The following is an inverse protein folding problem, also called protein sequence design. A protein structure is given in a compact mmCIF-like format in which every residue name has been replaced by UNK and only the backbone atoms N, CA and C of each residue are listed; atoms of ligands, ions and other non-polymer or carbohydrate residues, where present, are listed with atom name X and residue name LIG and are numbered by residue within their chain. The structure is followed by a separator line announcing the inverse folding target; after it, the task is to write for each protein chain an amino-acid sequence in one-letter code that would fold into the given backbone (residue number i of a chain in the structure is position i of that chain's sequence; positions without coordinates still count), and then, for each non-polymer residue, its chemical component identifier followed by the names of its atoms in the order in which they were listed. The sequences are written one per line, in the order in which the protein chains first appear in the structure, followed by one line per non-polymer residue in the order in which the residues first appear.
data_IF_967026671485
#
_entry.id   IF_967026671485
#
_cell.length_a   1.000
_cell.length_b   1.000
_cell.length_c   1.000
_cell.angle_alpha   90.00
_cell.angle_beta   90.00
_cell.angle_gamma   90.00
#
_symmetry.space_group_name_H-M   'P 1'
#
loop_
_entity.id
_entity.type
_entity.pdbx_description
1 polymer ?
#
# COMPACT_ATOMS: atom_id res chain seq x y z
N UNK A 1 -44.65 44.62 27.27
CA UNK A 1 -43.53 43.36 28.24
C UNK A 1 -44.37 42.12 27.01
N UNK A 2 -43.22 41.89 26.06
CA UNK A 2 -43.61 41.15 25.56
C UNK A 2 -42.23 40.56 24.55
N UNK A 3 -41.07 39.87 25.27
CA UNK A 3 -39.61 39.46 25.18
C UNK A 3 -40.20 38.25 23.96
N UNK A 4 -39.31 38.98 22.76
CA UNK A 4 -39.04 37.84 21.58
C UNK A 4 -37.90 37.34 22.40
N UNK A 5 -37.56 36.17 22.34
CA UNK A 5 -36.03 35.24 22.65
C UNK A 5 -35.79 34.73 21.29
N UNK A 6 -34.84 35.62 20.47
CA UNK A 6 -33.89 35.00 19.19
C UNK A 6 -33.74 33.89 19.59
N UNK A 7 -34.11 32.70 19.36
CA UNK A 7 -32.98 31.72 19.02
C UNK A 7 -32.12 31.65 18.34
N UNK A 8 -30.65 32.35 18.27
CA UNK A 8 -29.53 31.89 17.72
C UNK A 8 -29.09 30.40 17.63
N UNK A 9 -29.53 30.32 16.18
CA UNK A 9 -29.22 28.75 15.82
C UNK A 9 -27.64 28.48 15.97
N UNK A 10 -26.95 27.84 16.96
CA UNK A 10 -25.77 27.45 17.60
C UNK A 10 -25.28 27.26 15.68
N UNK A 11 -23.87 28.18 15.18
CA UNK A 11 -23.13 27.35 13.88
C UNK A 11 -22.92 26.08 14.69
N UNK A 12 -23.46 24.85 13.59
CA UNK A 12 -22.87 23.55 13.26
C UNK A 12 -21.85 23.83 12.92
N UNK A 13 -20.37 23.44 13.98
CA UNK A 13 -19.05 23.45 13.58
C UNK A 13 -18.88 22.29 12.50
N UNK A 14 -18.92 22.66 11.14
CA UNK A 14 -18.53 21.49 10.38
C UNK A 14 -17.64 20.31 11.06
N UNK A 15 -18.05 19.14 11.54
CA UNK A 15 -17.66 18.20 11.97
C UNK A 15 -16.87 17.40 10.71
N UNK A 16 -15.64 17.71 10.48
CA UNK A 16 -14.80 17.58 9.51
C UNK A 16 -14.80 15.78 9.30
N UNK A 17 -15.60 15.24 7.97
CA UNK A 17 -15.73 14.37 7.86
C UNK A 17 -14.41 12.99 8.05
N UNK A 18 -14.37 11.91 8.77
CA UNK A 18 -13.33 11.04 8.96
C UNK A 18 -12.68 10.43 7.57
N UNK A 19 -11.37 11.69 7.07
CA UNK A 19 -11.07 11.44 5.43
C UNK A 19 -10.78 12.61 4.79
N UNK A 20 -11.15 13.64 5.43
CA UNK A 20 -11.59 14.71 4.18
C UNK A 20 -9.92 15.94 3.87
N UNK A 21 -8.84 15.38 4.87
CA UNK A 21 -7.41 15.50 4.67
C UNK A 21 -6.94 14.58 3.69
N UNK A 22 -6.26 15.26 2.53
CA UNK A 22 -5.23 14.43 1.46
C UNK A 22 -4.49 15.29 0.92
N UNK A 23 -3.20 14.66 1.16
CA UNK A 23 -1.86 15.36 0.09
C UNK A 23 -2.78 15.37 -0.87
N UNK A 24 -1.75 16.01 -2.28
CA UNK A 24 -1.89 15.79 -3.57
C UNK A 24 -1.17 15.20 -3.93
N UNK A 25 -1.03 14.18 -4.88
CA UNK A 25 -0.17 13.40 -5.17
C UNK A 25 0.72 14.06 -6.63
N UNK A 26 1.72 14.52 -6.47
CA UNK A 26 2.45 14.86 -7.60
C UNK A 26 3.19 13.28 -8.34
N UNK A 27 2.88 13.13 -9.63
CA UNK A 27 3.15 12.28 -10.23
C UNK A 27 4.12 12.83 -11.94
N UNK A 28 4.68 13.94 -11.12
CA UNK A 28 5.53 14.52 -12.54
C UNK A 28 6.94 13.63 -12.55
N UNK A 29 7.52 14.13 -13.50
CA UNK A 29 9.24 12.92 -13.56
C UNK A 29 10.05 13.59 -12.63
N UNK A 30 10.78 12.38 -12.19
CA UNK A 30 10.96 12.62 -10.91
C UNK A 30 12.77 12.78 -11.25
N UNK A 31 13.60 12.51 -10.16
CA UNK A 31 15.15 12.83 -10.34
C UNK A 31 15.09 11.03 -10.62
N UNK A 32 15.09 10.60 -10.09
CA UNK A 32 15.17 8.81 -11.09
C UNK A 32 14.71 8.74 -12.71
N UNK A 33 13.67 9.47 -12.96
CA UNK A 33 13.44 9.93 -14.67
C UNK A 33 14.79 10.92 -14.64
N UNK A 34 15.09 11.66 -14.40
CA UNK A 34 16.48 12.22 -14.89
C UNK A 34 17.32 11.65 -14.96
N UNK A 35 17.80 10.55 -14.02
CA UNK A 35 19.20 9.55 -14.14
C UNK A 35 19.00 8.61 -14.91
N UNK A 36 17.97 7.88 -15.18
CA UNK A 36 18.10 6.77 -16.26
C UNK A 36 17.93 7.74 -17.88
N UNK A 37 17.78 8.81 -17.65
CA UNK A 37 17.55 9.52 -19.20
C UNK A 37 19.01 9.45 -19.37
N UNK A 38 20.35 10.49 -18.59
CA UNK A 38 21.28 10.99 -18.21
C UNK A 38 22.26 9.63 -18.35
N UNK A 39 21.67 8.34 -17.90
CA UNK A 39 23.12 7.31 -18.10
C UNK A 39 24.67 7.55 -17.50
N UNK A 40 24.30 7.87 -16.43
CA UNK A 40 25.84 8.26 -16.05
C UNK A 40 26.80 6.84 -16.11
N UNK A 41 28.05 7.12 -15.59
CA UNK A 41 28.87 5.43 -15.79
C UNK A 41 28.79 4.96 -14.18
N UNK A 42 27.93 5.84 -13.70
CA UNK A 42 27.85 4.92 -11.40
C UNK A 42 26.19 3.94 -12.25
N UNK A 43 25.46 4.76 -12.78
CA UNK A 43 24.36 3.78 -13.03
C UNK A 43 24.20 2.87 -14.21
N UNK A 44 25.14 3.43 -15.45
CA UNK A 44 25.45 2.04 -16.16
C UNK A 44 26.02 0.79 -15.65
N UNK A 45 27.01 1.24 -14.66
CA UNK A 45 27.71 -0.08 -13.80
C UNK A 45 26.90 -0.54 -13.06
N UNK A 46 25.54 0.14 -12.07
CA UNK A 46 24.34 -0.38 -11.33
C UNK A 46 23.65 -1.39 -11.97
N UNK A 47 23.10 -0.91 -13.19
CA UNK A 47 22.25 -1.58 -14.41
C UNK A 47 23.14 -3.08 -14.73
N UNK A 48 24.19 -3.03 -14.84
CA UNK A 48 24.90 -4.15 -15.18
C UNK A 48 24.82 -5.11 -14.07
N UNK A 49 25.30 -5.04 -12.92
CA UNK A 49 25.39 -5.50 -11.84
C UNK A 49 23.48 -5.77 -11.16
N UNK A 50 22.75 -4.99 -11.72
CA UNK A 50 20.98 -5.85 -11.27
C UNK A 50 20.81 -6.57 -12.25
N UNK A 51 21.29 -6.53 -13.38
CA UNK A 51 20.86 -7.70 -14.51
C UNK A 51 21.80 -8.79 -14.59
N UNK A 52 22.89 -8.99 -14.13
CA UNK A 52 23.65 -9.89 -13.74
C UNK A 52 23.43 -10.10 -11.95
N UNK A 53 22.91 -10.04 -11.14
CA UNK A 53 21.96 -10.82 -9.96
C UNK A 53 21.38 -11.64 -10.52
N UNK A 54 21.54 -12.99 -10.41
CA UNK A 54 20.39 -14.26 -10.90
C UNK A 54 18.89 -13.90 -10.03
N UNK A 55 19.00 -13.68 -8.97
CA UNK A 55 17.65 -12.94 -8.74
C UNK A 55 16.89 -12.12 -8.97
N UNK A 56 17.39 -11.23 -9.85
CA UNK A 56 16.41 -10.75 -11.09
C UNK A 56 16.66 -11.03 -12.35
N UNK A 57 17.61 -12.02 -12.56
CA UNK A 57 17.51 -12.73 -14.42
C UNK A 57 16.48 -13.75 -14.02
N UNK A 58 16.06 -14.25 -13.47
CA UNK A 58 14.84 -15.51 -13.92
C UNK A 58 13.23 -14.29 -14.39
N UNK A 59 13.08 -13.19 -13.58
CA UNK A 59 12.26 -12.28 -14.27
C UNK A 59 12.49 -11.86 -15.41
N UNK A 60 13.46 -11.59 -16.13
CA UNK A 60 13.26 -11.53 -17.64
C UNK A 60 13.34 -10.60 -18.14
N UNK A 61 14.15 -9.46 -17.94
CA UNK A 61 14.29 -8.04 -18.41
C UNK A 61 13.42 -6.85 -17.67
N UNK A 62 12.36 -7.14 -16.93
CA UNK A 62 10.67 -6.87 -16.21
C UNK A 62 10.86 -5.10 -15.85
N UNK A 63 12.15 -5.03 -15.80
CA UNK A 63 12.35 -3.54 -15.40
C UNK A 63 13.08 -2.46 -16.17
N UNK A 64 11.80 -1.40 -16.58
CA UNK A 64 12.07 -0.57 -17.28
C UNK A 64 13.73 0.12 -17.08
N UNK A 65 14.14 1.35 -17.99
CA UNK A 65 15.38 2.69 -17.11
C UNK A 65 14.91 2.87 -16.16
N UNK A 66 13.56 3.50 -16.36
CA UNK A 66 13.20 4.08 -15.19
C UNK A 66 13.07 3.66 -13.78
N UNK A 67 12.30 2.45 -13.57
CA UNK A 67 12.42 1.36 -12.76
C UNK A 67 13.79 1.58 -12.05
N UNK A 68 14.87 0.93 -12.97
CA UNK A 68 16.28 0.78 -12.39
C UNK A 68 16.74 2.32 -11.84
N UNK A 69 16.33 3.04 -12.58
CA UNK A 69 16.38 4.67 -12.20
C UNK A 69 16.27 4.79 -10.63
N UNK A 70 15.22 4.42 -10.81
CA UNK A 70 13.99 4.60 -9.14
C UNK A 70 14.48 4.10 -7.86
N UNK A 71 14.98 1.94 -8.89
CA UNK A 71 16.17 1.49 -7.75
C UNK A 71 17.62 2.49 -7.18
N UNK A 72 18.17 2.91 -8.46
CA UNK A 72 19.65 3.11 -7.90
C UNK A 72 19.39 4.40 -6.80
N UNK A 73 18.30 5.47 -6.95
CA UNK A 73 17.71 6.81 -6.25
C UNK A 73 17.74 6.24 -4.95
N UNK A 74 16.98 5.00 -4.49
CA UNK A 74 16.70 4.41 -3.39
C UNK A 74 17.85 3.66 -2.57
N UNK A 75 18.70 2.99 -3.29
CA UNK A 75 19.95 2.79 -2.77
C UNK A 75 20.91 4.07 -2.61
N UNK A 76 21.23 5.04 -3.37
CA UNK A 76 22.00 6.37 -2.85
C UNK A 76 21.06 6.98 -1.47
N UNK A 77 19.94 7.03 -1.61
CA UNK A 77 19.43 8.05 -0.40
C UNK A 77 19.42 6.78 0.90
N UNK A 78 20.12 5.79 0.60
CA UNK A 78 20.25 4.79 2.02
C UNK A 78 19.17 3.82 2.04
N UNK A 79 18.07 3.87 1.56
CA UNK A 79 16.83 3.22 1.90
C UNK A 79 16.73 1.54 1.55
N UNK A 80 18.36 1.21 0.58
CA UNK A 80 18.37 -0.12 0.33
C UNK A 80 20.07 0.01 0.11
N UNK A 81 20.35 -0.78 0.75
CA UNK A 81 21.90 -1.36 1.10
C UNK A 81 22.24 -2.93 -0.03
N UNK A 82 21.52 -3.66 0.09
CA UNK A 82 21.79 -4.74 -0.49
C UNK A 82 20.30 -5.50 -0.77
N UNK A 83 20.03 -6.09 -2.36
CA UNK A 83 18.55 -6.67 -2.89
C UNK A 83 19.20 -8.78 -2.18
N UNK A 84 17.78 -8.82 -1.55
CA UNK A 84 17.97 -10.64 -1.22
C UNK A 84 16.85 -10.75 -2.71
N UNK A 85 16.39 -12.27 -2.39
CA UNK A 85 16.02 -13.23 -3.18
C UNK A 85 14.48 -12.32 -3.10
N UNK A 86 13.07 -12.82 -4.24
CA UNK A 86 12.13 -12.72 -4.38
C UNK A 86 11.48 -13.04 -3.21
N UNK A 87 10.68 -12.30 -2.91
CA UNK A 87 9.43 -12.71 -1.70
C UNK A 87 8.23 -13.34 -2.21
N UNK A 88 7.76 -12.75 -3.34
CA UNK A 88 6.55 -12.68 -4.13
C UNK A 88 6.92 -12.31 -5.66
N UNK A 89 6.08 -12.79 -6.47
CA UNK A 89 6.02 -12.51 -8.28
C UNK A 89 4.32 -12.47 -8.34
N UNK A 90 4.31 -11.21 -8.53
CA UNK A 90 2.63 -11.16 -8.38
C UNK A 90 2.31 -10.73 -9.79
N UNK A 91 0.96 -10.77 -10.67
CA UNK A 91 0.47 -9.79 -11.87
C UNK A 91 0.69 -8.63 -12.03
N UNK A 92 0.79 -7.63 -11.02
CA UNK A 92 0.96 -6.70 -10.95
C UNK A 92 2.00 -5.86 -10.05
N UNK A 93 2.90 -6.70 -9.26
CA UNK A 93 3.99 -6.34 -8.63
C UNK A 93 4.91 -7.37 -8.15
N UNK A 94 6.22 -7.04 -8.13
CA UNK A 94 7.14 -8.48 -7.76
C UNK A 94 7.63 -7.51 -6.29
N UNK A 95 7.40 -8.09 -5.40
CA UNK A 95 8.53 -7.75 -3.85
C UNK A 95 9.71 -8.83 -3.78
N UNK A 96 10.74 -7.83 -3.41
CA UNK A 96 12.28 -8.68 -3.03
C UNK A 96 12.39 -8.41 -1.84
N UNK A 97 12.97 -9.28 -0.93
CA UNK A 97 13.96 -8.92 -0.03
C UNK A 97 15.05 -8.08 -0.44
N UNK A 98 15.30 -6.89 0.74
CA UNK A 98 16.56 -6.51 1.03
C UNK A 98 17.02 -5.96 2.07
N UNK A 99 17.86 -5.57 2.46
CA UNK A 99 18.51 -4.72 3.54
C UNK A 99 19.00 -3.39 3.50
N UNK A 100 18.46 -2.86 4.79
CA UNK A 100 18.72 -1.58 5.04
C UNK A 100 19.42 -1.10 6.15
N UNK A 101 20.27 -0.51 7.01
CA UNK A 101 20.51 0.19 7.85
C UNK A 101 20.74 -1.22 8.95
N UNK A 102 21.38 -2.46 8.73
CA UNK A 102 21.23 -3.73 9.40
C UNK A 102 19.77 -4.21 9.14
N UNK A 103 19.03 -3.92 8.80
CA UNK A 103 17.51 -4.14 9.11
C UNK A 103 17.22 -5.04 7.81
N UNK A 104 16.17 -6.05 7.71
CA UNK A 104 15.43 -6.60 6.59
C UNK A 104 14.26 -5.57 6.24
N UNK A 105 14.05 -5.35 4.84
CA UNK A 105 13.04 -4.38 4.39
C UNK A 105 12.67 -5.21 3.22
N UNK A 106 11.28 -4.83 2.45
CA UNK A 106 10.51 -5.27 1.53
C UNK A 106 10.83 -4.44 0.65
N UNK A 107 11.01 -4.55 -0.85
CA UNK A 107 10.92 -3.52 -2.40
C UNK A 107 9.48 -4.21 -2.73
N UNK A 108 8.93 -3.48 -2.97
CA UNK A 108 7.16 -4.05 -3.49
C UNK A 108 8.05 -2.84 -5.27
N UNK A 109 8.01 -3.80 -6.58
CA UNK A 109 8.11 -3.03 -7.62
C UNK A 109 6.85 -3.47 -8.17
N UNK A 110 5.72 -2.21 -8.45
CA UNK A 110 5.14 -2.24 -9.41
C UNK A 110 5.13 -2.47 -10.96
N UNK A 111 4.52 -2.81 -11.71
CA UNK A 111 4.29 -3.03 -13.01
C UNK A 111 3.65 -2.38 -14.23
N UNK A 112 4.57 -1.38 -14.98
CA UNK A 112 4.03 -0.27 -15.59
C UNK A 112 3.10 -0.98 -16.44
N UNK A 113 3.35 -1.92 -17.19
CA UNK A 113 2.74 -2.80 -18.24
C UNK A 113 1.53 -3.63 -17.65
N UNK A 114 1.16 -3.64 -16.53
CA UNK A 114 0.26 -4.60 -15.77
C UNK A 114 -1.06 -4.91 -16.81
N UNK A 115 -1.48 -5.79 -16.73
CA UNK A 115 -2.71 -6.91 -17.78
C UNK A 115 -3.94 -5.55 -16.87
N UNK A 116 -3.92 -5.72 -15.53
CA UNK A 116 -5.19 -5.58 -14.39
C UNK A 116 -5.25 -3.75 -14.34
N UNK A 117 -4.33 -3.24 -15.42
CA UNK A 117 -4.58 -1.58 -15.32
C UNK A 117 -6.04 -1.19 -15.29
N UNK A 118 -7.29 -1.74 -15.95
CA UNK A 118 -8.61 -1.30 -15.56
C UNK A 118 -9.09 -1.56 -13.99
N UNK A 119 -8.26 -2.52 -13.51
CA UNK A 119 -9.00 -3.17 -11.86
C UNK A 119 -8.05 -1.91 -10.96
N UNK A 120 -6.95 -1.66 -11.45
CA UNK A 120 -6.34 -0.42 -10.54
C UNK A 120 -7.06 1.19 -10.66
N UNK A 121 -7.54 0.87 -11.96
CA UNK A 121 -8.38 2.30 -12.20
C UNK A 121 -9.21 2.24 -11.02
N UNK A 122 -10.36 1.06 -11.15
CA UNK A 122 -11.70 1.07 -9.90
C UNK A 122 -11.48 1.51 -8.79
N UNK A 123 -10.48 0.81 -8.71
CA UNK A 123 -9.73 1.60 -6.75
C UNK A 123 -9.36 3.19 -7.14
N UNK A 124 -8.96 3.85 -7.59
CA UNK A 124 -8.50 5.14 -8.20
C UNK A 124 -9.79 6.09 -8.24
N UNK A 125 -11.00 5.38 -8.61
CA UNK A 125 -12.10 6.05 -9.11
C UNK A 125 -12.63 6.62 -7.36
N UNK A 126 -13.20 7.80 -7.82
CA UNK A 126 -13.70 8.36 -6.50
C UNK A 126 -12.87 9.35 -4.72
N UNK A 127 -11.42 8.77 -5.36
CA UNK A 127 -10.52 9.03 -4.40
C UNK A 127 -10.14 10.79 -5.12
N UNK A 128 -10.60 11.64 -3.76
CA UNK A 128 -9.86 13.25 -4.05
C UNK A 128 -8.77 13.63 -4.49
N UNK A 129 -7.83 12.41 -4.10
CA UNK A 129 -5.87 12.84 -4.43
C UNK A 129 -6.14 12.52 -5.94
N UNK A 130 -7.18 11.71 -6.84
CA UNK A 130 -6.57 11.11 -8.19
C UNK A 130 -7.50 11.95 -8.95
N UNK A 131 -8.05 13.33 -8.84
CA UNK A 131 -9.06 13.81 -9.32
C UNK A 131 -7.99 14.16 -10.70
N UNK A 132 -7.39 14.65 -10.57
CA UNK A 132 -6.18 15.56 -11.92
C UNK A 132 -5.05 14.48 -12.56
N UNK A 133 -5.34 12.91 -12.07
CA UNK A 133 -4.80 11.93 -12.84
C UNK A 133 -4.95 11.64 -14.08
N UNK A 134 -4.01 11.74 -15.33
CA UNK A 134 -4.41 11.47 -16.82
C UNK A 134 -4.71 10.02 -17.04
N UNK A 135 -5.78 9.17 -18.15
CA UNK A 135 -5.50 8.04 -18.64
C UNK A 135 -4.25 7.25 -18.42
N UNK A 136 -3.14 7.47 -18.81
CA UNK A 136 -1.98 7.09 -18.96
C UNK A 136 -1.45 6.01 -17.76
N UNK A 137 -0.88 4.89 -18.48
CA UNK A 137 -0.74 3.34 -17.48
C UNK A 137 0.26 4.29 -16.39
N UNK A 138 1.43 4.97 -16.98
CA UNK A 138 1.91 4.94 -15.92
C UNK A 138 2.12 6.12 -14.83
N UNK A 139 1.32 7.09 -15.07
CA UNK A 139 1.02 7.96 -13.91
C UNK A 139 -0.02 7.23 -12.92
N UNK A 140 -1.01 6.22 -13.71
CA UNK A 140 -1.69 5.75 -12.45
C UNK A 140 -1.47 4.65 -11.56
N UNK A 141 0.04 3.77 -12.60
CA UNK A 141 0.78 3.16 -11.68
C UNK A 141 1.84 3.67 -10.45
N UNK A 142 2.46 5.22 -10.45
CA UNK A 142 2.92 5.82 -10.10
C UNK A 142 2.15 6.42 -9.19
N UNK A 143 0.89 6.54 -9.18
CA UNK A 143 -0.17 7.50 -8.46
C UNK A 143 -0.79 6.12 -7.28
N UNK A 144 -0.54 4.90 -7.62
CA UNK A 144 -1.10 3.98 -6.98
C UNK A 144 0.15 3.68 -5.94
N UNK A 145 1.27 3.70 -6.16
CA UNK A 145 2.44 2.99 -5.27
C UNK A 145 2.44 4.36 -4.33
N UNK A 146 2.13 5.83 -4.47
CA UNK A 146 1.74 6.34 -3.82
C UNK A 146 0.95 6.51 -2.81
N UNK A 147 -0.73 6.51 -3.00
CA UNK A 147 -0.92 5.39 -2.70
C UNK A 147 -1.32 4.46 -1.05
N UNK A 148 -0.61 3.69 -1.50
CA UNK A 148 -0.23 2.57 -1.03
C UNK A 148 0.79 3.15 0.59
N UNK A 149 1.85 3.77 -0.32
CA UNK A 149 2.34 4.33 0.65
C UNK A 149 2.25 5.23 2.00
N UNK A 150 0.72 5.98 1.53
CA UNK A 150 -0.13 7.33 1.80
C UNK A 150 -0.53 6.44 3.33
N UNK A 151 -1.76 5.39 2.78
CA UNK A 151 -2.40 4.44 3.65
C UNK A 151 -1.58 3.43 3.91
N UNK A 152 -0.49 2.80 4.06
CA UNK A 152 0.14 2.02 4.98
C UNK A 152 0.22 3.44 6.36
N UNK A 153 1.12 4.87 6.22
CA UNK A 153 1.21 5.81 7.05
C UNK A 153 0.12 5.81 7.76
N UNK A 154 -1.18 6.09 7.81
CA UNK A 154 -2.40 6.63 7.75
C UNK A 154 -2.75 5.39 8.61
N UNK A 155 -3.03 4.02 8.11
CA UNK A 155 -3.17 2.84 9.20
C UNK A 155 -2.58 2.81 10.22
N UNK A 156 -1.31 2.68 10.07
CA UNK A 156 0.06 2.69 11.35
C UNK A 156 -0.17 3.71 12.57
N UNK A 157 -0.82 4.75 11.56
CA UNK A 157 -0.96 6.11 12.70
C UNK A 157 -2.25 5.81 13.20
N UNK A 158 -3.19 4.88 12.85
CA UNK A 158 -4.18 4.72 13.82
C UNK A 158 -4.54 3.44 14.57
N UNK A 159 -3.41 2.96 14.56
CA UNK A 159 -2.96 1.78 15.11
C UNK A 159 -3.02 0.19 14.43
N UNK A 160 -2.84 0.24 13.14
CA UNK A 160 -3.18 -1.03 12.52
C UNK A 160 -1.68 -1.20 12.02
N UNK A 161 -1.67 -2.79 12.64
CA UNK A 161 -0.73 -3.07 12.33
C UNK A 161 -0.39 -3.34 10.82
N UNK A 162 0.57 -2.79 10.16
CA UNK A 162 0.97 -2.91 9.03
C UNK A 162 2.44 -2.80 8.48
N UNK A 163 2.84 -3.11 7.19
CA UNK A 163 4.32 -2.65 6.97
C UNK A 163 4.77 -1.20 7.16
N UNK A 164 5.71 -0.99 8.23
CA UNK A 164 6.14 0.16 8.29
C UNK A 164 6.42 1.15 7.13
N UNK A 165 5.98 1.87 6.16
CA UNK A 165 6.10 2.01 5.32
C UNK A 165 7.67 3.37 5.14
N UNK A 166 8.67 2.94 3.97
CA UNK A 166 10.11 4.08 4.81
C UNK A 166 10.14 4.89 3.50
N UNK A 167 10.19 4.34 2.38
CA UNK A 167 10.44 5.45 1.12
C UNK A 167 9.63 5.11 0.12
N UNK A 168 9.19 5.69 -1.01
CA UNK A 168 8.23 5.86 -2.20
C UNK A 168 9.34 6.41 -3.05
N UNK A 169 9.70 5.67 -4.41
CA UNK A 169 10.25 6.36 -5.77
C UNK A 169 9.63 5.89 -6.81
N UNK A 170 8.84 6.52 -7.44
CA UNK A 170 8.32 5.79 -8.74
C UNK A 170 7.40 5.24 -8.60
N UNK A 171 7.64 3.89 -9.05
CA UNK A 171 6.72 2.60 -8.99
C UNK A 171 6.91 1.55 -7.94
N UNK A 172 8.41 2.19 -6.89
CA UNK A 172 9.12 1.25 -5.97
C UNK A 172 8.45 1.87 -4.67
N UNK A 173 8.45 0.81 -4.13
CA UNK A 173 7.85 1.29 -2.58
C UNK A 173 8.70 -0.16 -1.44
N UNK A 174 9.25 0.67 -0.83
CA UNK A 174 10.29 0.41 0.16
C UNK A 174 9.97 0.18 1.72
N UNK A 175 9.46 -0.86 2.46
CA UNK A 175 9.00 -0.93 3.36
C UNK A 175 9.21 -1.76 4.52
N UNK A 176 9.18 -2.02 5.83
CA UNK A 176 9.76 -2.75 7.00
C UNK A 176 8.82 -4.63 6.17
N UNK A 177 10.40 -5.11 6.36
CA UNK A 177 10.19 -6.47 5.97
C UNK A 177 8.81 -7.33 7.31
N UNK A 178 7.92 -7.80 7.17
CA UNK A 178 7.22 -8.52 7.86
C UNK A 178 7.64 -10.33 7.70
N UNK A 179 8.49 -10.54 8.83
CA UNK A 179 9.19 -12.09 8.72
C UNK A 179 10.29 -12.36 9.41
N UNK A 180 10.98 -13.24 9.36
CA UNK A 180 11.82 -13.52 9.78
C UNK A 180 13.19 -14.67 9.37
N UNK A 181 14.51 -14.35 9.68
CA UNK A 181 15.29 -15.29 8.83
C UNK A 181 15.55 -14.92 7.61
N UNK A 182 14.90 -14.21 6.78
CA UNK A 182 14.93 -13.83 5.28
C UNK A 182 13.55 -14.63 4.83
N UNK A 183 12.37 -15.30 5.55
CA UNK A 183 11.27 -15.73 5.24
C UNK A 183 10.14 -14.88 5.84
N UNK A 184 9.45 -14.91 4.78
CA UNK A 184 8.16 -13.91 4.49
C UNK A 184 7.19 -14.77 5.54
N UNK A 185 6.51 -14.30 6.64
CA UNK A 185 5.15 -14.16 7.58
C UNK A 185 4.02 -15.04 6.94
N UNK A 186 4.12 -16.02 7.53
CA UNK A 186 2.79 -17.00 7.23
C UNK A 186 1.31 -16.11 6.51
N UNK A 187 0.67 -16.61 5.85
CA UNK A 187 -0.39 -15.83 5.29
C UNK A 187 -1.74 -16.33 6.41
N UNK A 188 -2.75 -15.45 7.00
CA UNK A 188 -3.48 -16.48 7.83
C UNK A 188 -4.04 -17.40 7.44
N UNK A 189 -4.32 -17.92 5.52
CA UNK A 189 -4.97 -19.14 5.49
C UNK A 189 -3.77 -20.49 5.10
N UNK A 190 -2.60 -19.90 6.09
CA UNK A 190 -1.43 -20.97 5.67
C UNK A 190 -1.17 -21.49 6.88
N UNK A 191 -1.82 -21.04 7.96
CA UNK A 191 -1.79 -21.70 9.27
C UNK A 191 -2.89 -22.71 9.82
N UNK A 192 -2.74 -22.77 11.13
CA UNK A 192 -4.40 -23.28 11.69
C UNK A 192 -4.22 -22.36 13.29
N UNK A 193 -5.85 -21.81 12.76
CA UNK A 193 -6.29 -20.96 14.34
C UNK A 193 -6.73 -21.29 15.50
N UNK A 194 -6.00 -21.28 16.30
CA UNK A 194 -6.77 -22.07 17.89
C UNK A 194 -8.05 -21.52 18.15
N UNK A 195 -7.49 -19.61 17.92
CA UNK A 195 -8.85 -18.83 18.72
C UNK A 195 -9.54 -18.22 17.57
N UNK A 196 -10.39 -18.66 16.19
CA UNK A 196 -11.56 -18.18 15.40
C UNK A 196 -11.69 -16.93 15.97
N UNK A 197 -12.47 -16.95 16.78
CA UNK A 197 -13.34 -15.56 17.60
C UNK A 197 -12.24 -14.29 18.00
N UNK A 198 -11.04 -14.53 18.71
CA UNK A 198 -10.12 -13.62 19.27
C UNK A 198 -9.62 -12.65 17.37
N UNK A 199 -9.12 -13.99 16.76
CA UNK A 199 -8.84 -13.49 15.74
C UNK A 199 -9.76 -12.73 15.16
N UNK A 200 -11.11 -13.09 14.84
CA UNK A 200 -12.19 -11.92 14.20
C UNK A 200 -12.42 -10.70 14.73
N UNK A 201 -12.14 -10.77 16.22
CA UNK A 201 -12.72 -9.75 17.10
C UNK A 201 -11.00 -8.55 16.85
N UNK A 202 -9.67 -9.01 16.61
CA UNK A 202 -8.51 -8.35 16.14
C UNK A 202 -9.11 -7.35 14.69
N UNK A 203 -9.45 -8.53 13.69
CA UNK A 203 -9.77 -7.92 12.17
C UNK A 203 -10.64 -6.99 12.66
N UNK A 204 -11.97 -7.50 12.80
CA UNK A 204 -12.83 -6.18 13.03
C UNK A 204 -12.14 -4.83 14.05
N UNK A 205 -12.11 -5.04 14.63
CA UNK A 205 -11.07 -3.67 15.30
C UNK A 205 -10.35 -3.32 14.39
N UNK A 206 -9.27 -3.97 13.52
CA UNK A 206 -8.42 -2.88 12.75
C UNK A 206 -9.44 -2.70 11.28
N UNK A 207 -10.14 -3.11 10.84
CA UNK A 207 -11.36 -2.56 9.58
C UNK A 207 -11.53 -1.35 10.53
N UNK A 208 -12.44 -1.54 11.60
CA UNK A 208 -12.93 -0.23 12.43
C UNK A 208 -12.16 0.96 12.46
N UNK A 209 -10.90 0.83 12.90
CA UNK A 209 -9.55 1.31 12.85
C UNK A 209 -9.01 2.00 11.02
N UNK A 210 -9.00 1.65 10.11
CA UNK A 210 -9.02 2.02 9.02
C UNK A 210 -10.49 2.75 8.52
N UNK A 211 -11.62 2.56 8.85
CA UNK A 211 -12.57 3.21 8.70
C UNK A 211 -12.89 4.63 9.46
N UNK A 212 -12.11 4.71 10.62
CA UNK A 212 -12.50 5.86 11.13
C UNK A 212 -10.95 6.42 10.57
N UNK A 213 -9.95 6.28 9.71
CA UNK A 213 -8.97 6.97 9.19
C UNK A 213 -9.77 7.73 7.78
N UNK A 214 -10.97 7.03 7.45
CA UNK A 214 -11.42 7.13 6.12
C UNK A 214 -10.82 6.45 5.04
N UNK A 215 -10.78 5.12 5.42
CA UNK A 215 -10.04 4.18 4.35
C UNK A 215 -11.03 2.76 4.74
N UNK A 216 -11.24 2.10 3.50
CA UNK A 216 -11.68 0.67 3.59
C UNK A 216 -10.77 0.01 2.75
N UNK A 217 -10.50 -1.09 2.99
CA UNK A 217 -9.84 -2.49 3.10
C UNK A 217 -10.22 -2.80 1.74
N UNK A 218 -10.19 -2.91 0.51
CA UNK A 218 -10.53 -3.49 -0.78
C UNK A 218 -10.79 -4.95 -1.52
N UNK A 219 -10.14 -5.62 -0.45
CA UNK A 219 -9.83 -6.79 -0.36
C UNK A 219 -9.25 -7.68 0.65
N UNK A 220 -10.04 -7.71 2.00
CA UNK A 220 -9.15 -7.91 2.77
C UNK A 220 -9.45 -9.50 3.00
N UNK A 221 -9.15 -10.27 2.97
CA UNK A 221 -9.10 -12.00 3.15
C UNK A 221 -7.85 -12.40 3.57
N UNK A 222 -7.99 -13.68 4.20
CA UNK A 222 -6.82 -14.10 4.43
C UNK A 222 -5.51 -14.26 3.79
N UNK A 223 -5.60 -13.99 2.55
CA UNK A 223 -4.17 -13.99 1.48
C UNK A 223 -3.57 -12.74 2.15
N UNK A 224 -4.33 -11.54 2.61
CA UNK A 224 -3.84 -10.11 2.45
C UNK A 224 -3.37 -9.79 4.38
N UNK A 225 -3.85 -10.87 5.06
CA UNK A 225 -3.32 -11.05 6.31
C UNK A 225 -2.14 -11.97 6.98
N UNK A 226 -1.35 -11.43 7.29
CA UNK A 226 -0.15 -12.39 7.70
C UNK A 226 0.23 -12.36 9.75
N UNK A 227 0.62 -13.58 9.74
CA UNK A 227 1.06 -13.64 11.47
C UNK A 227 2.30 -13.73 11.03
N UNK A 228 2.63 -12.54 12.18
CA UNK A 228 4.14 -12.49 12.65
C UNK A 228 3.74 -12.19 14.04
N UNK A 229 5.06 -12.82 15.11
CA UNK A 229 5.09 -12.69 16.52
C UNK A 229 3.81 -12.74 17.10
N UNK A 230 2.96 -14.18 16.58
CA UNK A 230 1.60 -14.02 17.11
C UNK A 230 1.18 -13.39 17.12
N UNK A 231 1.00 -11.73 16.68
CA UNK A 231 0.20 -10.79 15.77
C UNK A 231 -0.47 -11.14 14.86
N UNK A 232 -1.54 -10.62 13.94
CA UNK A 232 -2.03 -9.91 12.87
C UNK A 232 -1.53 -8.74 11.77
N UNK A 233 -1.11 -9.27 11.36
CA UNK A 233 -0.26 -7.78 10.45
C UNK A 233 -1.57 -7.99 8.55
N UNK A 234 -1.85 -6.72 8.60
CA UNK A 234 -2.78 -6.13 6.91
C UNK A 234 -1.59 -5.67 5.96
N UNK A 235 -1.47 -6.58 5.07
CA UNK A 235 -0.73 -6.03 3.91
C UNK A 235 -1.71 -5.70 2.68
N UNK A 236 -0.67 -5.29 1.81
CA UNK A 236 -1.48 -4.26 0.37
C UNK A 236 -2.71 -3.45 0.19
N UNK A 237 -2.22 -2.46 0.93
CA UNK A 237 -3.12 -1.51 1.31
C UNK A 237 -3.21 -0.72 -0.24
N UNK A 238 -2.75 -1.19 -0.94
CA UNK A 238 -2.59 -0.49 -2.27
C UNK A 238 -4.10 -0.36 -2.97
N UNK A 239 -5.51 -1.64 -2.89
CA UNK A 239 -5.95 -1.81 -2.73
C UNK A 239 -7.20 -0.98 -1.78
N UNK A 240 -6.93 -0.66 -0.95
CA UNK A 240 -7.99 0.51 0.08
C UNK A 240 -8.29 1.66 -0.37
N UNK A 241 -9.47 1.91 -0.61
CA UNK A 241 -10.26 3.10 -0.72
C UNK A 241 -10.67 4.07 -0.52
N UNK A 242 -10.87 5.11 -0.19
CA UNK A 242 -11.73 6.34 0.69
C UNK A 242 -12.98 5.59 0.74
N UNK A 243 -13.67 6.42 2.31
CA UNK A 243 -15.10 6.26 2.20
C UNK A 243 -15.96 6.99 1.45
N UNK A 244 -15.32 7.82 0.55
CA UNK A 244 -16.29 8.79 -0.28
C UNK A 244 -16.53 8.27 -1.62
N UNK A 245 -15.14 6.59 -1.95
CA UNK A 245 -15.50 6.09 -3.58
C UNK A 245 -17.49 6.09 -3.19
N UNK A 246 -17.80 6.70 -4.60
CA UNK A 246 -18.59 6.55 -4.97
C UNK A 246 -18.90 4.81 -5.46
N UNK A 247 -20.21 4.29 -4.76
CA UNK A 247 -20.33 2.60 -5.00
C UNK A 247 -20.29 2.11 -3.45
N UNK A 248 -20.16 2.56 -2.66
CA UNK A 248 -19.89 2.78 -1.10
C UNK A 248 -21.28 3.36 -0.32
N UNK A 249 -22.41 3.16 -0.71
CA UNK A 249 -23.71 3.33 -0.29
C UNK A 249 -24.20 2.32 0.88
N UNK A 250 -23.55 1.61 1.22
CA UNK A 250 -23.41 0.93 2.44
C UNK A 250 -22.75 1.50 3.24
N UNK A 251 -23.01 1.35 4.10
CA UNK A 251 -22.89 2.46 5.77
C UNK A 251 -21.62 1.16 6.36
N UNK A 252 -20.67 2.17 6.75
CA UNK A 252 -19.25 1.72 7.20
C UNK A 252 -19.03 0.13 8.39
N UNK A 253 -20.63 -0.24 8.92
CA UNK A 253 -21.44 -2.05 9.64
C UNK A 253 -21.11 -2.74 8.70
N UNK A 254 -21.80 -2.16 7.37
CA UNK A 254 -22.02 -3.31 6.08
C UNK A 254 -20.77 -3.91 5.24
N UNK A 255 -20.02 -2.28 5.25
CA UNK A 255 -18.39 -3.24 4.64
C UNK A 255 -17.95 -3.59 6.08
N UNK A 256 -17.76 -3.24 6.89
CA UNK A 256 -17.27 -4.42 8.34
C UNK A 256 -18.28 -5.63 8.12
N UNK A 257 -18.95 -5.60 8.16
CA UNK A 257 -20.16 -7.50 8.04
C UNK A 257 -19.40 -8.08 6.68
N UNK A 258 -19.58 -7.47 5.76
CA UNK A 258 -18.98 -7.87 4.21
C UNK A 258 -17.28 -8.75 4.65
N UNK A 259 -16.53 -7.74 4.86
CA UNK A 259 -14.67 -8.00 5.35
C UNK A 259 -14.66 -9.08 6.24
N UNK A 260 -15.71 -8.87 7.30
CA UNK A 260 -15.99 -9.67 8.42
C UNK A 260 -16.96 -11.12 8.14
N UNK A 261 -17.52 -10.70 7.72
CA UNK A 261 -18.24 -12.74 7.11
C UNK A 261 -17.56 -13.48 5.96
N UNK A 262 -16.49 -12.89 4.99
CA UNK A 262 -15.42 -13.32 4.85
C UNK A 262 -14.49 -14.30 5.69
N UNK A 263 -14.05 -13.24 6.76
CA UNK A 263 -12.63 -13.68 8.02
C UNK A 263 -13.77 -15.02 8.74
N UNK A 264 -15.49 -14.78 9.18
CA UNK A 264 -15.87 -15.42 10.15
C UNK A 264 -15.71 -17.07 9.60
N UNK A 265 -15.12 -17.80 10.58
CA UNK A 265 -14.92 -19.39 10.58
C UNK A 265 -16.36 -19.82 10.22
N UNK A 266 -15.86 -20.61 8.94
CA UNK A 266 -16.83 -21.17 8.32
C UNK A 266 -17.09 -22.75 9.30
N UNK A 267 -18.45 -22.74 9.52
CA UNK A 267 -19.27 -23.66 10.23
C UNK A 267 -18.96 -24.89 9.31
N UNK A 268 -18.18 -25.90 9.79
CA UNK A 268 -18.36 -27.29 9.45
C UNK A 268 -19.41 -28.13 9.44
#
# INVERSE_FOLDING_TARGET
MSDEEEYSLVDTEATEEPGDEWEELDVSDTEADRIARKQDREFAHFRERIKDADQFKVEGGVFDEATLGALYKLVQDGHIDAFGGPISTGKEAHVFLAEAGGDDVAVKIYRINASDFRQMRRYLEGDPRFRNIGSNKKQVVLAWTKKEFANLRRAGAAGVRVPEPIAVERNVLVMAFVGRDGERAKRLGEIHIENPQTTYEVLREYARRLYDTGLVHGDLSEYNIVVHDSQLWIIDLGQAVTIHHQGLDTTGEELLAHVTSEAAPRED
#
